data_IF_101931256753
#
_entry.id   IF_101931256753
#
_cell.length_a   1.000
_cell.length_b   1.000
_cell.length_c   1.000
_cell.angle_alpha   90.00
_cell.angle_beta   90.00
_cell.angle_gamma   90.00
#
_symmetry.space_group_name_H-M   'P 1'
#
loop_
_entity.id
_entity.type
_entity.pdbx_description
1 polymer ?
#
# COMPACT_ATOMS: atom_id res chain seq x y z
N UNK A 1 -10.86 17.44 -28.44
CA UNK A 1 -10.49 16.00 -29.01
C UNK A 1 -10.66 15.13 -27.03
N UNK A 2 -11.69 14.22 -26.66
CA UNK A 2 -11.88 13.68 -25.67
C UNK A 2 -10.83 12.58 -25.76
N UNK A 3 -9.64 12.61 -25.11
CA UNK A 3 -8.86 11.34 -25.29
C UNK A 3 -9.05 9.95 -24.38
N UNK A 4 -9.92 10.49 -23.37
CA UNK A 4 -9.97 9.84 -22.16
C UNK A 4 -11.36 8.72 -22.25
N UNK A 5 -11.56 7.66 -23.22
CA UNK A 5 -12.58 7.21 -23.36
C UNK A 5 -12.12 5.86 -21.82
N UNK A 6 -13.73 5.89 -21.40
CA UNK A 6 -14.31 5.07 -20.42
C UNK A 6 -14.74 3.96 -20.62
N UNK A 7 -14.79 2.11 -20.60
CA UNK A 7 -14.98 1.48 -20.86
C UNK A 7 -15.45 0.41 -19.76
N UNK A 8 -16.40 0.04 -19.88
CA UNK A 8 -17.04 -1.11 -18.58
C UNK A 8 -16.90 -2.21 -18.66
N UNK A 9 -16.04 -2.72 -18.41
CA UNK A 9 -15.56 -4.47 -18.54
C UNK A 9 -16.23 -5.26 -17.99
N UNK A 10 -17.19 -6.09 -18.87
CA UNK A 10 -18.08 -7.48 -18.99
C UNK A 10 -17.36 -8.54 -18.28
N UNK A 11 -17.11 -8.99 -17.01
CA UNK A 11 -16.09 -9.93 -16.72
C UNK A 11 -17.02 -11.08 -16.12
N UNK A 12 -16.30 -12.43 -16.69
CA UNK A 12 -16.87 -13.86 -16.97
C UNK A 12 -16.88 -14.11 -15.32
N UNK A 13 -17.56 -14.76 -14.95
CA UNK A 13 -18.25 -15.34 -13.60
C UNK A 13 -16.53 -15.86 -12.74
N UNK A 14 -15.61 -16.84 -13.86
CA UNK A 14 -14.20 -16.92 -13.64
C UNK A 14 -12.85 -15.31 -13.21
N UNK A 15 -13.37 -14.61 -14.07
CA UNK A 15 -12.64 -13.66 -14.23
C UNK A 15 -13.02 -12.75 -12.79
N UNK A 16 -14.31 -12.82 -12.71
CA UNK A 16 -14.80 -11.92 -11.36
C UNK A 16 -14.12 -12.62 -10.00
N UNK A 17 -14.25 -13.94 -9.95
CA UNK A 17 -13.55 -14.74 -9.05
C UNK A 17 -12.14 -14.58 -8.56
N UNK A 18 -10.90 -14.38 -9.94
CA UNK A 18 -9.47 -14.09 -9.70
C UNK A 18 -9.69 -12.76 -9.39
N UNK A 19 -10.30 -11.59 -9.80
CA UNK A 19 -10.49 -10.32 -9.41
C UNK A 19 -10.67 -10.16 -7.86
N UNK A 20 -11.58 -10.44 -7.70
CA UNK A 20 -11.97 -10.62 -5.88
C UNK A 20 -10.85 -11.47 -5.32
N UNK A 21 -10.41 -12.57 -5.66
CA UNK A 21 -9.01 -13.16 -4.59
C UNK A 21 -8.25 -11.85 -4.87
N UNK A 22 -7.71 -11.52 -6.51
CA UNK A 22 -6.61 -10.27 -6.30
C UNK A 22 -6.72 -9.18 -5.05
N UNK A 23 -8.14 -8.78 -5.47
CA UNK A 23 -8.40 -7.45 -4.20
C UNK A 23 -7.81 -8.20 -3.15
N UNK A 24 -8.86 -9.11 -2.07
CA UNK A 24 -8.05 -9.56 -1.22
C UNK A 24 -6.57 -9.55 -0.75
N UNK A 25 -6.12 -10.21 -1.55
CA UNK A 25 -4.51 -10.03 -1.65
C UNK A 25 -4.01 -8.71 -1.44
N UNK A 26 -4.43 -7.83 -2.31
CA UNK A 26 -3.98 -6.62 -2.17
C UNK A 26 -4.26 -5.80 -0.96
N UNK A 27 -5.03 -6.13 -0.37
CA UNK A 27 -5.82 -5.24 0.97
C UNK A 27 -4.90 -6.23 1.82
N UNK A 28 -4.30 -7.25 2.28
CA UNK A 28 -3.54 -8.15 2.92
C UNK A 28 -2.04 -7.02 2.78
N UNK A 29 -1.59 -7.45 1.71
CA UNK A 29 -0.45 -6.54 1.30
C UNK A 29 -0.78 -4.59 1.57
N UNK A 30 -1.18 -4.34 1.38
CA UNK A 30 -2.10 -2.35 1.65
C UNK A 30 -1.43 -2.56 3.14
N UNK A 31 -2.10 -3.67 3.74
CA UNK A 31 -2.13 -3.23 5.56
C UNK A 31 -1.00 -3.54 6.19
N UNK A 32 -0.19 -4.62 5.43
CA UNK A 32 1.00 -5.10 5.79
C UNK A 32 1.71 -4.51 5.92
N UNK A 33 2.38 -3.63 4.83
CA UNK A 33 2.70 -1.98 4.60
C UNK A 33 2.84 -1.09 5.08
N UNK A 34 1.63 -0.70 5.53
CA UNK A 34 0.80 0.11 6.81
C UNK A 34 1.56 0.16 7.96
N UNK A 35 1.39 -1.52 8.39
CA UNK A 35 2.00 -1.84 9.75
C UNK A 35 3.06 -1.75 9.92
N UNK A 36 3.42 -2.00 9.39
CA UNK A 36 5.38 -1.87 8.85
C UNK A 36 5.73 -0.24 9.10
N UNK A 37 5.06 0.94 8.26
CA UNK A 37 5.28 2.17 8.17
C UNK A 37 5.14 2.42 9.62
N UNK A 38 3.56 2.10 10.57
CA UNK A 38 3.38 2.79 11.78
C UNK A 38 4.33 1.80 13.00
N UNK A 39 4.73 0.99 12.74
CA UNK A 39 5.84 0.16 13.60
C UNK A 39 6.66 0.81 13.75
N UNK A 40 7.52 1.21 12.75
CA UNK A 40 8.98 2.13 12.85
C UNK A 40 8.55 3.02 13.14
N UNK A 41 6.96 4.29 12.86
CA UNK A 41 6.71 5.68 13.43
C UNK A 41 6.70 5.59 14.30
N UNK A 42 6.15 4.52 15.23
CA UNK A 42 5.93 4.60 16.76
C UNK A 42 6.66 4.41 17.88
N UNK A 43 7.66 3.68 17.07
CA UNK A 43 9.47 3.09 17.53
C UNK A 43 10.33 4.33 17.57
N UNK A 44 9.98 5.27 17.16
CA UNK A 44 11.32 6.41 16.08
C UNK A 44 10.03 7.61 16.63
N UNK A 45 8.92 7.85 17.45
CA UNK A 45 8.49 8.97 17.88
C UNK A 45 8.92 8.68 19.22
N UNK A 46 9.69 10.05 19.29
CA UNK A 46 9.48 10.80 20.84
C UNK A 46 8.56 11.71 21.13
N UNK A 47 8.11 12.11 22.26
CA UNK A 47 6.73 13.75 22.39
C UNK A 47 8.11 14.75 22.65
N UNK A 48 8.05 15.80 21.74
CA UNK A 48 8.48 16.89 22.13
C UNK A 48 8.90 16.82 23.78
N UNK A 49 8.02 16.98 24.92
CA UNK A 49 8.09 17.71 26.02
C UNK A 49 7.66 16.38 27.24
N UNK A 50 8.44 15.11 26.45
CA UNK A 50 8.28 14.27 27.42
C UNK A 50 9.76 13.21 27.09
N UNK A 51 10.21 12.22 27.69
CA UNK A 51 11.24 11.00 27.26
C UNK A 51 10.37 10.73 28.16
N UNK A 52 9.96 8.90 27.71
CA UNK A 52 9.58 8.17 28.20
C UNK A 52 10.53 7.31 28.72
N UNK A 53 10.41 7.34 30.47
CA UNK A 53 11.95 7.00 31.54
C UNK A 53 11.29 5.10 31.42
N UNK A 54 10.22 4.57 30.76
CA UNK A 54 9.48 3.75 30.58
C UNK A 54 10.06 2.42 29.31
N UNK A 55 10.82 3.34 28.51
CA UNK A 55 11.38 2.33 27.39
C UNK A 55 12.91 1.83 27.70
N UNK A 56 12.50 0.44 28.66
CA UNK A 56 13.26 -0.53 28.80
C UNK A 56 14.76 -1.02 27.89
N UNK A 57 13.80 -0.98 26.61
CA UNK A 57 14.89 -1.35 25.32
C UNK A 57 14.94 0.02 23.94
N UNK A 58 16.07 0.13 23.78
CA UNK A 58 15.64 0.80 22.12
C UNK A 58 15.01 -0.35 21.46
N UNK A 59 14.32 -0.20 20.37
CA UNK A 59 14.19 -0.77 19.38
C UNK A 59 15.00 -0.69 18.55
N UNK A 60 15.52 -1.80 17.65
CA UNK A 60 16.25 -2.54 16.28
C UNK A 60 16.35 -0.85 15.49
N UNK A 61 17.25 -0.54 16.00
CA UNK A 61 17.69 0.71 14.56
C UNK A 61 17.36 0.18 13.34
N UNK A 62 16.72 0.95 12.49
CA UNK A 62 16.55 0.16 11.13
C UNK A 62 15.73 2.05 10.28
N UNK A 63 16.28 1.61 9.05
CA UNK A 63 15.91 2.90 8.39
C UNK A 63 14.52 2.83 7.89
N UNK A 64 14.22 4.25 7.56
CA UNK A 64 12.59 4.57 7.54
C UNK A 64 12.18 3.32 6.52
N UNK A 65 11.09 3.04 6.58
CA UNK A 65 9.92 2.24 5.35
C UNK A 65 9.80 2.83 4.47
N UNK A 66 10.54 3.65 3.52
CA UNK A 66 10.12 4.42 2.31
C UNK A 66 9.61 3.38 1.23
N UNK A 67 8.81 3.97 0.48
CA UNK A 67 8.41 3.58 -1.16
C UNK A 67 9.29 2.67 -1.55
N UNK A 68 10.83 3.16 -1.85
CA UNK A 68 11.64 2.29 -2.47
C UNK A 68 11.69 1.25 -1.47
N UNK A 69 12.26 1.49 -0.41
CA UNK A 69 12.44 0.20 0.15
C UNK A 69 11.51 -0.89 0.16
N UNK A 70 9.69 -0.54 0.54
CA UNK A 70 8.84 -1.60 0.17
C UNK A 70 8.54 -2.06 -1.20
N UNK A 71 8.92 -1.22 -2.21
CA UNK A 71 9.19 -1.52 -3.41
C UNK A 71 9.97 -2.90 -3.90
N UNK A 72 11.18 -2.59 -2.98
CA UNK A 72 12.70 -3.71 -3.24
C UNK A 72 11.91 -5.27 -3.02
N UNK A 73 11.16 -5.08 -1.88
CA UNK A 73 10.33 -6.55 -1.17
C UNK A 73 9.40 -7.25 -1.98
N UNK A 74 8.78 -6.58 -3.52
CA UNK A 74 8.28 -7.08 -3.84
C UNK A 74 8.61 -8.51 -4.82
N UNK A 75 9.80 -8.20 -4.88
CA UNK A 75 10.42 -9.75 -5.77
C UNK A 75 10.40 -10.58 -4.72
N UNK A 76 10.65 -10.60 -3.67
CA UNK A 76 10.84 -11.55 -2.51
C UNK A 76 9.51 -12.03 -2.11
N UNK A 77 8.30 -11.19 -2.24
CA UNK A 77 7.19 -11.61 -1.64
C UNK A 77 6.72 -12.45 -2.79
N UNK A 78 6.90 -12.51 -4.08
CA UNK A 78 6.53 -13.35 -5.26
C UNK A 78 7.55 -14.90 -5.21
N UNK A 79 8.55 -14.55 -4.45
CA UNK A 79 9.52 -15.78 -3.99
C UNK A 79 8.57 -16.54 -2.95
N UNK A 80 7.70 -15.60 -1.60
CA UNK A 80 7.82 -16.91 -0.53
C UNK A 80 6.27 -16.57 -0.54
N UNK A 81 5.73 -15.85 -1.27
CA UNK A 81 4.14 -16.65 -1.76
C UNK A 81 3.68 -16.29 -3.18
N UNK A 82 3.79 -17.95 -3.48
CA UNK A 82 3.60 -17.49 -5.05
C UNK A 82 2.59 -17.16 -5.50
N UNK A 83 1.37 -17.23 -5.30
CA UNK A 83 0.02 -17.21 -5.48
C UNK A 83 -0.12 -15.19 -6.04
N UNK A 84 1.21 -14.87 -5.35
CA UNK A 84 1.15 -13.18 -5.75
C UNK A 84 1.71 -12.88 -7.44
N UNK A 85 2.30 -14.37 -7.67
CA UNK A 85 2.65 -14.43 -8.85
C UNK A 85 1.66 -14.03 -10.23
N UNK A 86 0.22 -14.62 -9.91
CA UNK A 86 -0.94 -13.90 -10.79
C UNK A 86 -0.97 -12.55 -10.99
N UNK A 87 -0.69 -11.83 -9.96
CA UNK A 87 -0.62 -10.68 -9.53
C UNK A 87 0.53 -9.53 -10.37
N UNK A 88 -0.14 -8.56 -11.54
CA UNK A 88 1.11 -7.97 -12.51
C UNK A 88 1.83 -7.05 -11.19
N UNK A 89 3.11 -6.68 -12.10
CA UNK A 89 4.02 -6.20 -11.27
C UNK A 89 3.80 -5.05 -10.69
N UNK A 90 3.03 -4.03 -11.55
CA UNK A 90 2.83 -2.76 -12.03
C UNK A 90 1.87 -2.47 -11.04
N UNK A 91 0.72 -3.57 -10.79
CA UNK A 91 -0.11 -3.50 -9.89
C UNK A 91 0.17 -3.40 -8.50
N UNK A 92 0.95 -4.19 -8.19
CA UNK A 92 1.64 -4.37 -6.42
C UNK A 92 2.62 -3.25 -6.03
N UNK A 93 2.93 -2.67 -7.15
CA UNK A 93 3.83 -1.27 -6.80
C UNK A 93 2.90 0.11 -6.94
N UNK A 94 1.93 -0.34 -7.52
CA UNK A 94 0.82 0.69 -7.11
C UNK A 94 0.32 0.53 -5.70
N UNK A 95 0.07 -0.09 -5.45
CA UNK A 95 -0.21 -0.60 -3.67
C UNK A 95 0.83 0.03 -2.79
N UNK A 96 1.95 -0.35 -2.74
CA UNK A 96 3.04 0.21 -2.11
C UNK A 96 3.31 1.89 -2.12
N UNK A 97 2.42 2.55 -3.41
CA UNK A 97 2.07 3.84 -3.71
C UNK A 97 1.12 4.51 -3.15
N UNK A 98 -0.09 3.55 -2.49
CA UNK A 98 -1.19 4.14 -2.13
C UNK A 98 -0.82 4.23 -0.48
N UNK A 99 -0.03 3.13 0.09
CA UNK A 99 0.42 2.94 1.20
C UNK A 99 1.45 4.70 1.47
N UNK A 100 2.08 4.51 0.43
CA UNK A 100 3.17 6.11 0.64
C UNK A 100 2.30 7.10 0.94
N UNK A 101 1.35 7.54 -0.19
CA UNK A 101 0.88 8.73 0.35
C UNK A 101 -0.39 8.36 1.03
N UNK A 102 -1.40 7.56 1.34
CA UNK A 102 -1.92 7.69 3.07
C UNK A 102 -0.90 8.09 4.09
N UNK A 103 0.15 7.71 4.34
CA UNK A 103 1.25 8.17 5.19
C UNK A 103 1.43 9.60 5.05
N UNK A 104 2.22 9.89 3.94
CA UNK A 104 2.24 11.76 3.57
C UNK A 104 1.42 11.98 3.91
N UNK A 105 -0.31 12.06 3.67
CA UNK A 105 -1.20 12.59 4.14
C UNK A 105 -1.31 12.86 5.66
N UNK A 106 -1.22 11.75 6.37
CA UNK A 106 -1.24 11.77 7.73
C UNK A 106 0.21 12.51 8.43
N UNK A 107 1.24 12.54 7.85
CA UNK A 107 2.39 12.76 8.60
C UNK A 107 2.23 14.57 8.42
N UNK A 108 1.75 14.88 7.27
CA UNK A 108 1.32 16.56 6.75
C UNK A 108 0.27 16.96 7.02
N UNK A 109 -0.43 15.95 7.74
CA UNK A 109 -2.08 16.68 8.88
C UNK A 109 -1.01 17.20 10.38
N UNK A 110 -0.28 16.34 10.52
CA UNK A 110 0.57 16.50 11.90
C UNK A 110 1.35 18.16 11.88
N UNK A 111 1.87 18.41 10.86
CA UNK A 111 2.28 19.62 10.94
C UNK A 111 1.53 20.93 10.50
N UNK A 112 0.55 21.16 10.00
CA UNK A 112 -0.45 21.97 9.58
C UNK A 112 -2.05 22.48 10.20
N UNK A 113 -1.89 21.56 11.36
CA UNK A 113 -3.26 21.89 11.91
C UNK A 113 -4.46 21.52 10.81
N UNK A 114 -4.16 21.39 9.45
CA UNK A 114 -5.14 20.65 8.99
C UNK A 114 -5.06 19.05 8.80
N UNK A 115 -5.87 18.27 9.83
CA UNK A 115 -5.72 16.88 9.94
C UNK A 115 -6.75 15.97 8.83
N UNK A 116 -5.71 15.17 8.20
CA UNK A 116 -6.75 14.06 7.20
C UNK A 116 -6.67 12.68 8.21
N UNK A 117 -6.38 13.01 9.42
CA UNK A 117 -6.72 11.37 10.24
C UNK A 117 -5.68 10.60 10.30
N UNK A 118 -5.63 9.58 11.37
CA UNK A 118 -4.82 7.94 10.95
C UNK A 118 -5.28 7.26 9.72
N UNK A 119 -4.28 7.24 8.74
CA UNK A 119 -4.78 5.42 7.80
C UNK A 119 -5.55 5.07 8.75
N UNK A 120 -6.38 4.18 8.25
CA UNK A 120 -6.79 2.58 9.07
C UNK A 120 -6.12 1.31 7.99
N UNK A 121 -6.75 -0.07 8.48
CA UNK A 121 -6.58 -0.77 7.81
C UNK A 121 -7.74 -0.44 7.27
N UNK A 122 -7.71 -1.89 6.22
CA UNK A 122 -8.73 -2.03 4.92
C UNK A 122 -9.12 -3.05 5.26
N UNK A 123 -10.80 -3.10 5.48
CA UNK A 123 -11.22 -4.83 5.44
C UNK A 123 -11.29 -4.86 4.31
N UNK A 124 -11.47 -6.18 3.72
CA UNK A 124 -11.92 -6.33 2.33
C UNK A 124 -12.51 -6.10 1.50
N UNK A 125 -13.89 -5.78 1.71
CA UNK A 125 -15.02 -4.72 1.33
C UNK A 125 -14.43 -3.03 0.75
N UNK A 126 -13.42 -3.05 1.53
CA UNK A 126 -12.99 -1.44 1.33
C UNK A 126 -12.37 -1.60 0.50
N UNK A 127 -11.49 -2.59 0.11
CA UNK A 127 -10.14 -2.44 -0.76
C UNK A 127 -10.81 -2.90 -2.30
N UNK A 128 -11.35 -2.65 -3.06
CA UNK A 128 -12.47 -2.15 -4.11
C UNK A 128 -11.67 -1.87 -5.88
N UNK A 129 -10.61 -1.04 -5.54
CA UNK A 129 -10.04 -0.72 -6.90
C UNK A 129 -8.64 -0.84 -6.87
N UNK A 130 -7.95 -1.51 -8.31
CA UNK A 130 -6.73 -1.81 -8.12
C UNK A 130 -6.64 -1.27 -9.65
N UNK A 131 -5.20 -0.66 -10.05
CA UNK A 131 -4.82 -0.04 -10.89
C UNK A 131 -3.73 -0.36 -11.68
N UNK A 132 -3.52 -0.34 -12.88
CA UNK A 132 -2.52 -0.62 -14.29
C UNK A 132 -2.06 0.58 -14.49
N UNK A 133 -1.18 1.04 -13.95
CA UNK A 133 -0.26 2.30 -14.24
C UNK A 133 -0.08 2.31 -15.43
N UNK A 134 0.45 1.74 -16.03
CA UNK A 134 0.70 1.51 -17.95
C UNK A 134 0.32 0.28 -18.44
N UNK A 135 -0.07 0.92 -19.60
CA UNK A 135 -0.74 -0.45 -20.79
C UNK A 135 0.70 0.03 -21.98
N UNK A 136 0.95 -1.36 -22.74
CA UNK A 136 1.22 -1.19 -23.98
C UNK A 136 0.51 -0.98 -24.85
N UNK A 137 0.52 -0.37 -26.00
CA UNK A 137 0.22 -0.05 -26.96
C UNK A 137 -0.78 -0.74 -27.59
N UNK A 138 -0.07 -2.42 -27.97
CA UNK A 138 -1.00 -2.99 -28.73
C UNK A 138 -1.99 -3.89 -28.07
N UNK A 139 -2.21 -3.65 -26.57
CA UNK A 139 -3.63 -4.10 -25.91
C UNK A 139 -4.77 -3.74 -26.17
N UNK A 140 -4.59 -2.49 -27.24
CA UNK A 140 -6.38 -1.87 -27.55
C UNK A 140 -6.67 -2.49 -28.56
N UNK A 141 -5.46 -3.46 -29.63
CA UNK A 141 -6.20 -3.93 -31.09
C UNK A 141 -7.53 -4.62 -30.72
#
# INVERSE_FOLDING_TARGET
MRIAYQYRLKLTKEQRAKIDNWLSMLCSQYNYLLADRFNWYEKNRCPVNACPLVICHLPQLRNNPDYYSQKKTLPNLKKTHPWYKDIHSQVLQDVVKRVKLAFERFIKGDSNGKRSGKPRFKKQHRYRTFTYPQMKEWCLE
#
